data_IF_991729905948
#
_entry.id   IF_991729905948
#
_cell.length_a   1.000
_cell.length_b   1.000
_cell.length_c   1.000
_cell.angle_alpha   90.00
_cell.angle_beta   90.00
_cell.angle_gamma   90.00
#
_symmetry.space_group_name_H-M   'P 1'
#
loop_
_entity.id
_entity.type
_entity.pdbx_description
1 polymer ?
#
# COMPACT_ATOMS: atom_id res chain seq x y z
N UNK A 1 21.45 24.47 11.24
CA UNK A 1 20.04 24.18 11.10
C UNK A 1 20.39 22.45 11.43
N UNK A 2 19.57 21.48 11.72
CA UNK A 2 19.61 20.60 12.82
C UNK A 2 19.17 19.65 10.90
N UNK A 3 20.02 18.51 10.31
CA UNK A 3 19.90 18.00 9.48
C UNK A 3 18.24 16.56 9.93
N UNK A 4 17.99 16.83 8.31
CA UNK A 4 16.93 15.99 9.18
C UNK A 4 17.03 14.36 8.44
N UNK A 5 15.85 13.39 8.55
CA UNK A 5 16.53 12.09 8.16
C UNK A 5 15.87 12.12 7.25
N UNK A 6 16.37 10.58 6.38
CA UNK A 6 15.94 9.85 4.99
C UNK A 6 15.03 8.73 5.50
N UNK A 7 14.00 8.17 5.74
CA UNK A 7 13.79 6.16 5.77
C UNK A 7 13.61 6.23 4.49
N UNK A 8 14.43 4.99 4.18
CA UNK A 8 13.94 4.10 2.92
C UNK A 8 12.64 2.85 3.56
N UNK A 9 11.47 3.28 2.71
CA UNK A 9 10.96 2.51 3.13
C UNK A 9 9.92 1.70 2.19
N UNK A 10 9.70 -0.03 2.68
CA UNK A 10 8.96 -0.80 1.46
C UNK A 10 7.25 -0.40 1.44
N UNK A 11 6.69 -0.34 0.50
CA UNK A 11 5.60 -0.21 0.24
C UNK A 11 4.27 -1.51 0.41
N UNK A 12 5.34 -2.18 0.24
CA UNK A 12 4.82 -3.74 -0.06
C UNK A 12 4.52 -3.98 -1.54
N UNK A 13 3.68 -4.96 -2.09
CA UNK A 13 3.53 -5.49 -3.46
C UNK A 13 2.09 -4.91 -4.10
N UNK A 14 1.92 -4.37 -3.62
CA UNK A 14 0.54 -3.58 -4.16
C UNK A 14 -0.71 -3.13 -2.95
N UNK A 15 -0.94 -4.48 -2.26
CA UNK A 15 -2.26 -4.54 -1.26
C UNK A 15 -1.89 -3.27 -0.17
N UNK A 16 -2.02 -2.20 0.40
CA UNK A 16 -1.95 -1.33 1.24
C UNK A 16 -2.13 -2.00 2.57
N UNK A 17 -2.77 -2.91 2.69
CA UNK A 17 -2.71 -4.24 4.21
C UNK A 17 -1.57 -4.51 4.26
N UNK A 18 -0.55 -4.90 3.47
CA UNK A 18 0.66 -5.60 2.67
C UNK A 18 1.42 -4.09 3.75
N UNK A 19 1.25 -2.80 3.77
CA UNK A 19 2.17 -1.90 4.63
C UNK A 19 2.55 -2.29 5.92
N UNK A 20 4.13 -2.23 6.22
CA UNK A 20 4.30 -2.67 7.32
C UNK A 20 3.97 -1.37 8.65
N UNK A 21 3.75 -1.88 9.86
CA UNK A 21 3.69 -1.00 10.74
C UNK A 21 4.45 0.16 11.49
N UNK A 22 5.64 0.27 10.65
CA UNK A 22 6.57 1.33 10.90
C UNK A 22 6.88 1.57 9.48
N UNK A 23 6.44 0.96 8.51
CA UNK A 23 6.15 2.11 7.14
C UNK A 23 4.96 2.90 7.63
N UNK A 24 3.76 2.67 8.03
CA UNK A 24 2.92 3.32 8.12
C UNK A 24 3.20 5.02 9.11
N UNK A 25 4.02 4.79 10.51
CA UNK A 25 4.42 5.89 10.98
C UNK A 25 5.27 6.61 10.62
N UNK A 26 5.95 6.27 9.77
CA UNK A 26 7.28 6.84 8.70
C UNK A 26 6.33 7.92 7.70
N UNK A 27 5.33 7.07 7.15
CA UNK A 27 4.39 8.20 6.44
C UNK A 27 3.62 9.18 7.18
N UNK A 28 3.03 8.85 8.21
CA UNK A 28 2.26 9.40 9.00
C UNK A 28 3.25 11.07 9.37
N UNK A 29 4.36 10.62 9.59
CA UNK A 29 4.86 11.75 10.42
C UNK A 29 5.55 12.37 8.98
N UNK A 30 6.04 12.13 7.74
CA UNK A 30 6.82 12.76 6.90
C UNK A 30 6.20 14.21 6.35
N UNK A 31 7.70 14.68 6.06
CA UNK A 31 7.22 16.09 5.83
C UNK A 31 7.58 16.26 4.14
N UNK A 32 8.59 15.21 3.56
CA UNK A 32 8.13 14.59 1.92
C UNK A 32 8.43 13.25 1.80
N UNK A 33 7.08 13.07 0.78
CA UNK A 33 7.95 11.67 0.34
C UNK A 33 8.00 11.59 -1.19
N UNK A 34 9.28 10.57 -1.85
CA UNK A 34 9.56 10.63 -2.61
C UNK A 34 9.31 9.20 -3.23
N UNK A 35 8.18 9.25 -4.50
CA UNK A 35 7.62 7.94 -4.55
C UNK A 35 7.81 7.54 -6.07
N UNK A 36 8.00 6.54 -6.21
CA UNK A 36 7.81 5.30 -7.74
C UNK A 36 6.35 4.99 -8.09
N UNK A 37 6.37 4.40 -9.42
CA UNK A 37 4.95 3.95 -9.81
C UNK A 37 4.80 2.93 -9.34
N UNK A 38 5.27 2.14 -8.93
CA UNK A 38 5.31 0.57 -8.08
C UNK A 38 4.80 0.60 -6.92
N UNK A 39 4.96 1.76 -5.98
CA UNK A 39 4.05 1.96 -4.72
C UNK A 39 3.15 2.55 -5.06
N UNK A 40 2.03 1.52 -4.15
CA UNK A 40 0.38 2.26 -4.11
C UNK A 40 0.09 3.28 -3.64
N UNK A 41 -0.53 3.76 -4.70
CA UNK A 41 -1.04 5.16 -4.44
C UNK A 41 -1.84 5.80 -3.03
N UNK A 42 -2.61 4.57 -2.72
CA UNK A 42 -3.38 4.63 -1.81
C UNK A 42 -2.74 4.82 0.13
N UNK A 43 -1.39 4.27 -0.25
CA UNK A 43 -0.89 4.22 0.98
C UNK A 43 -0.54 5.70 1.00
N UNK A 44 -0.27 6.73 -0.26
CA UNK A 44 0.18 7.99 -0.23
C UNK A 44 -1.05 9.10 0.98
N UNK A 45 -2.16 8.76 1.14
CA UNK A 45 -3.07 9.30 1.69
C UNK A 45 -2.92 8.66 3.43
N UNK A 46 -1.80 8.32 3.75
CA UNK A 46 -1.87 8.35 5.14
C UNK A 46 -0.69 9.67 5.28
N UNK A 47 -0.08 10.24 4.67
CA UNK A 47 0.87 11.32 4.77
C UNK A 47 -0.37 12.49 5.70
N UNK A 48 0.33 13.52 6.28
CA UNK A 48 -0.20 14.59 6.60
C UNK A 48 -0.28 15.47 5.07
N UNK A 49 -1.69 16.83 5.50
CA UNK A 49 -1.75 17.66 4.81
C UNK A 49 -1.25 18.38 4.27
N UNK A 50 -0.07 18.91 4.52
CA UNK A 50 0.83 19.45 4.19
C UNK A 50 1.99 18.86 3.94
N UNK A 51 2.41 17.87 3.76
CA UNK A 51 3.01 16.61 3.15
C UNK A 51 3.86 16.97 1.88
N UNK A 52 4.85 17.04 1.43
CA UNK A 52 5.16 17.29 -0.12
C UNK A 52 5.17 15.70 -0.94
N UNK A 53 4.48 16.03 -1.73
CA UNK A 53 4.86 14.21 -2.69
C UNK A 53 5.41 14.24 -3.69
N UNK A 54 6.42 13.33 -4.17
CA UNK A 54 7.28 14.26 -4.74
C UNK A 54 7.58 12.74 -5.86
N UNK A 55 7.07 12.65 -7.08
CA UNK A 55 7.18 11.08 -7.82
C UNK A 55 8.09 11.21 -8.77
N UNK A 56 8.70 10.29 -8.61
CA UNK A 56 10.74 10.03 -8.62
C UNK A 56 10.50 8.50 -10.03
N UNK A 57 9.34 8.22 -10.63
CA UNK A 57 9.49 7.11 -11.19
C UNK A 57 9.35 7.38 -13.00
N UNK A 58 8.93 6.74 -13.56
CA UNK A 58 8.59 6.90 -15.03
C UNK A 58 7.93 7.30 -15.58
N UNK A 59 7.56 8.22 -15.53
CA UNK A 59 6.23 8.53 -16.81
C UNK A 59 6.79 8.26 -18.36
N UNK A 60 5.66 7.87 -18.86
CA UNK A 60 5.61 7.27 -20.40
C UNK A 60 5.67 9.02 -21.03
N UNK A 61 7.11 9.22 -22.06
CA UNK A 61 6.76 10.38 -22.73
C UNK A 61 7.62 11.67 -21.93
N UNK A 62 8.14 11.55 -20.71
CA UNK A 62 8.99 12.55 -20.07
C UNK A 62 10.33 12.18 -19.50
N UNK A 63 10.89 13.29 -19.67
CA UNK A 63 12.66 13.01 -19.20
C UNK A 63 12.49 12.12 -17.62
N UNK A 64 13.62 10.58 -17.69
CA UNK A 64 13.86 10.10 -17.05
C UNK A 64 14.87 10.56 -15.95
N UNK A 65 14.17 10.86 -14.71
CA UNK A 65 14.98 11.14 -13.48
C UNK A 65 15.81 10.05 -13.34
N UNK A 66 17.24 10.29 -13.50
CA UNK A 66 17.99 9.36 -13.13
C UNK A 66 18.20 9.38 -11.49
N UNK A 67 18.97 7.99 -11.55
CA UNK A 67 18.83 7.51 -10.05
C UNK A 67 19.42 8.48 -9.45
N UNK A 68 20.98 8.73 -10.02
CA UNK A 68 21.51 10.36 -9.46
C UNK A 68 21.19 11.42 -9.10
N UNK A 69 19.82 11.79 -9.80
CA UNK A 69 18.62 12.84 -9.53
C UNK A 69 17.99 13.17 -8.46
N UNK A 70 17.64 11.43 -7.76
CA UNK A 70 16.73 10.89 -7.11
C UNK A 70 17.54 10.94 -5.48
N UNK A 71 18.84 10.47 -6.18
CA UNK A 71 20.15 10.35 -4.86
C UNK A 71 20.11 11.89 -4.08
N UNK A 72 20.10 12.40 -5.12
CA UNK A 72 20.54 13.79 -5.28
C UNK A 72 19.76 14.96 -4.17
N UNK A 73 18.07 14.67 -5.07
CA UNK A 73 16.62 15.01 -4.10
C UNK A 73 16.57 14.42 -2.81
N UNK A 74 17.07 13.53 -1.98
CA UNK A 74 17.00 12.90 -0.83
C UNK A 74 17.63 13.81 -0.24
N UNK A 75 18.89 13.91 -0.37
CA UNK A 75 20.53 14.43 0.08
C UNK A 75 19.43 16.41 0.28
N UNK A 76 19.34 16.73 -0.34
CA UNK A 76 18.64 18.14 -0.61
C UNK A 76 17.21 18.14 0.40
N UNK A 77 16.86 17.57 0.44
CA UNK A 77 15.48 17.68 1.40
C UNK A 77 16.37 17.23 2.65
N UNK A 78 16.40 16.59 3.42
CA UNK A 78 17.67 16.06 4.51
C UNK A 78 18.06 16.72 5.13
N UNK A 79 19.36 17.72 3.82
CA UNK A 79 19.63 19.19 4.48
C UNK A 79 18.98 20.46 4.36
N UNK A 80 17.89 20.65 4.43
CA UNK A 80 16.51 21.31 4.97
C UNK A 80 15.88 20.78 6.12
N UNK A 81 15.96 19.62 6.82
CA UNK A 81 15.87 19.69 8.32
C UNK A 81 14.25 18.65 7.87
N UNK A 82 14.20 18.38 6.71
CA UNK A 82 12.75 17.13 6.67
C UNK A 82 13.04 15.80 7.13
N UNK A 83 12.33 15.21 7.72
CA UNK A 83 11.64 13.84 7.47
C UNK A 83 11.36 13.28 6.29
N UNK A 84 12.36 12.80 5.67
CA UNK A 84 12.11 12.38 4.67
C UNK A 84 11.72 10.87 4.34
N UNK A 85 10.68 10.60 3.19
CA UNK A 85 9.95 9.13 3.25
C UNK A 85 10.52 8.64 1.76
N UNK A 86 11.37 7.79 1.26
CA UNK A 86 11.86 7.16 -0.19
C UNK A 86 10.83 5.81 -0.24
N UNK A 87 9.18 5.95 -0.98
CA UNK A 87 8.96 5.05 -0.96
C UNK A 87 8.89 4.54 -2.16
N UNK A 88 8.96 2.92 -2.11
CA UNK A 88 9.77 1.77 -2.54
C UNK A 88 8.76 0.99 -2.88
N UNK A 89 8.23 0.27 -4.15
CA UNK A 89 7.76 -0.97 -4.18
C UNK A 89 8.42 -2.05 -4.11
N UNK A 90 7.19 -2.81 -3.35
CA UNK A 90 8.39 -4.44 -2.10
C UNK A 90 8.92 -3.85 -1.26
N UNK A 91 10.12 -4.11 -1.18
CA UNK A 91 10.97 -4.28 -0.34
C UNK A 91 12.44 -3.22 -0.64
N UNK A 92 12.82 -2.36 0.54
CA UNK A 92 13.76 -1.40 -0.63
C UNK A 92 15.02 -1.60 -1.08
N UNK A 93 15.51 -2.88 -0.23
CA UNK A 93 16.41 -3.82 -0.70
C UNK A 93 16.25 -4.87 -1.60
N UNK A 94 15.26 -5.62 -1.95
CA UNK A 94 14.91 -7.06 -3.49
C UNK A 94 15.17 -6.08 -4.10
N UNK A 95 15.95 -5.68 -5.21
CA UNK A 95 16.02 -5.59 -6.53
C UNK A 95 15.65 -3.86 -6.71
N UNK A 96 15.18 -3.12 -5.38
CA UNK A 96 14.58 -1.91 -5.68
C UNK A 96 15.94 -0.58 -5.14
N UNK A 97 17.22 -1.14 -5.62
CA UNK A 97 17.96 0.07 -5.75
C UNK A 97 18.31 0.97 -4.17
N UNK A 98 17.99 0.40 -3.08
CA UNK A 98 17.62 1.07 -1.53
C UNK A 98 19.36 1.15 -1.22
N UNK A 99 20.11 0.04 -1.78
CA UNK A 99 21.31 -0.05 -1.27
C UNK A 99 21.95 1.21 -1.91
N UNK A 100 22.43 1.18 -2.92
CA UNK A 100 22.35 2.50 -3.41
C UNK A 100 22.06 4.30 -3.40
N UNK A 101 21.06 3.96 -2.88
CA UNK A 101 20.13 5.17 -1.86
C UNK A 101 20.74 5.17 -0.62
N UNK A 102 20.82 4.30 -0.08
CA UNK A 102 21.81 4.42 1.56
C UNK A 102 23.15 4.93 1.54
N UNK A 103 23.75 4.49 0.05
CA UNK A 103 25.23 4.48 -0.03
C UNK A 103 25.65 6.35 0.04
N UNK A 104 24.75 6.90 -0.90
CA UNK A 104 24.80 8.27 -1.32
C UNK A 104 24.38 9.08 -0.16
N UNK A 105 23.97 8.45 0.79
CA UNK A 105 23.06 8.83 1.69
C UNK A 105 23.86 8.85 3.02
N UNK A 106 24.56 7.60 3.16
CA UNK A 106 26.00 7.67 4.17
C UNK A 106 27.23 8.48 3.43
N UNK A 107 27.46 8.82 2.14
CA UNK A 107 28.29 9.66 1.88
C UNK A 107 28.20 11.03 2.23
N UNK A 108 27.10 11.78 2.24
CA UNK A 108 26.98 12.89 2.51
C UNK A 108 26.40 13.02 3.78
N UNK A 109 26.76 12.36 4.76
CA UNK A 109 26.64 12.66 6.12
C UNK A 109 25.05 12.85 6.96
N UNK A 110 23.85 12.11 5.96
CA UNK A 110 22.71 12.29 5.65
C UNK A 110 21.79 11.12 6.79
N UNK A 111 21.64 10.98 8.10
CA UNK A 111 21.04 10.08 9.24
C UNK A 111 19.72 9.51 8.19
N UNK A 112 19.79 7.93 8.00
CA UNK A 112 19.09 7.34 7.31
C UNK A 112 18.39 5.76 8.11
N UNK A 113 17.65 5.34 7.73
CA UNK A 113 16.66 4.05 8.13
C UNK A 113 16.22 3.37 7.08
N UNK A 114 16.21 2.00 7.10
CA UNK A 114 15.85 1.20 6.39
C UNK A 114 14.42 0.49 6.91
N UNK A 115 13.31 0.71 6.12
CA UNK A 115 11.91 0.06 6.96
C UNK A 115 11.85 -1.02 5.91
N UNK A 116 12.06 -2.35 6.26
CA UNK A 116 11.81 -3.43 5.69
C UNK A 116 10.09 -3.58 4.89
N UNK A 117 9.59 -3.74 3.47
CA UNK A 117 8.63 -3.95 2.94
C UNK A 117 8.29 -5.44 2.89
N UNK A 118 7.31 -5.91 2.66
CA UNK A 118 6.66 -7.12 2.00
C UNK A 118 7.12 -7.14 0.55
N UNK A 119 8.17 -8.09 0.26
CA UNK A 119 8.59 -8.03 -0.95
C UNK A 119 7.61 -8.85 -2.22
N UNK A 120 7.60 -8.33 -2.99
CA UNK A 120 6.96 -8.81 -4.14
C UNK A 120 7.27 -10.89 -4.39
N UNK A 121 8.56 -10.91 -4.29
CA UNK A 121 8.64 -11.96 -4.75
C UNK A 121 8.53 -13.35 -3.63
N UNK A 122 7.74 -13.38 -3.21
CA UNK A 122 7.10 -14.71 -2.36
C UNK A 122 5.69 -13.62 -1.58
N UNK A 123 5.46 -12.88 -1.68
CA UNK A 123 3.66 -12.16 -1.28
C UNK A 123 2.83 -12.26 -2.53
N UNK A 124 3.60 -12.25 -3.34
CA UNK A 124 2.41 -11.88 -5.01
C UNK A 124 2.23 -13.77 -5.55
N UNK A 125 3.37 -14.74 -5.70
CA UNK A 125 2.88 -16.08 -5.36
C UNK A 125 2.17 -16.53 -4.72
N UNK A 126 2.03 -16.21 -2.92
CA UNK A 126 1.56 -16.82 -2.02
C UNK A 126 -0.38 -15.59 -2.58
N UNK A 127 -0.93 -14.88 -3.10
CA UNK A 127 -1.59 -13.98 -3.54
C UNK A 127 -2.64 -15.10 -4.55
N UNK A 128 -1.32 -15.38 -5.13
CA UNK A 128 -1.47 -16.30 -6.47
C UNK A 128 -2.18 -17.79 -6.07
N UNK A 129 -1.97 -18.06 -4.77
CA UNK A 129 -2.32 -19.74 -4.30
C UNK A 129 -0.90 -20.90 -4.63
N UNK A 130 0.29 -19.81 -5.10
CA UNK A 130 1.55 -20.63 -4.98
C UNK A 130 2.39 -20.40 -3.96
N UNK A 131 3.03 -21.45 -3.42
CA UNK A 131 3.74 -21.49 -2.02
C UNK A 131 5.40 -21.67 -2.71
N UNK A 132 6.13 -20.59 -2.31
CA UNK A 132 7.23 -20.19 -2.94
C UNK A 132 8.14 -21.36 -2.24
N UNK A 133 7.86 -22.17 -1.20
CA UNK A 133 8.52 -23.57 -0.52
C UNK A 133 7.45 -24.53 -0.22
N UNK A 134 7.87 -25.66 -0.33
CA UNK A 134 6.98 -26.71 0.07
C UNK A 134 7.58 -27.98 0.17
N UNK A 135 7.40 -28.54 1.55
CA UNK A 135 8.33 -30.22 1.61
C UNK A 135 8.61 -30.71 1.08
N UNK A 136 7.57 -31.14 -0.09
CA UNK A 136 7.73 -32.19 -0.61
C UNK A 136 7.90 -31.44 -2.29
N UNK A 137 7.67 -30.78 -2.42
CA UNK A 137 8.17 -29.97 -3.74
C UNK A 137 9.56 -29.09 -4.13
N UNK A 138 9.24 -28.36 -3.17
CA UNK A 138 10.94 -27.32 -2.88
C UNK A 138 11.10 -26.87 -2.31
N UNK A 139 12.58 -27.60 -1.67
CA UNK A 139 13.11 -27.25 -0.32
C UNK A 139 14.19 -25.84 -0.25
N UNK A 140 13.89 -25.17 -1.44
CA UNK A 140 14.19 -23.31 -1.37
C UNK A 140 13.79 -22.93 -2.57
N UNK A 141 13.98 -21.69 -2.75
CA UNK A 141 13.19 -20.91 -4.00
C UNK A 141 14.94 -20.14 -3.94
N UNK A 142 14.75 -19.52 -5.66
CA UNK A 142 15.85 -18.50 -5.51
C UNK A 142 15.02 -17.15 -6.65
N UNK A 143 15.69 -16.15 -5.94
CA UNK A 143 14.79 -14.70 -6.46
C UNK A 143 15.97 -13.95 -7.94
N UNK A 144 15.64 -14.08 -9.05
CA UNK A 144 16.75 -13.69 -10.17
C UNK A 144 15.71 -12.19 -10.89
N UNK A 145 16.63 -11.57 -10.89
CA UNK A 145 16.08 -10.58 -11.64
C UNK A 145 16.39 -11.10 -13.47
N UNK A 146 15.21 -10.73 -14.12
CA UNK A 146 15.36 -11.25 -15.52
C UNK A 146 15.88 -9.87 -16.50
N UNK A 147 16.48 -9.00 -15.94
CA UNK A 147 16.53 -7.76 -16.92
C UNK A 147 18.56 -7.88 -16.18
N UNK A 148 19.43 -8.54 -17.21
CA UNK A 148 21.06 -8.54 -16.56
C UNK A 148 21.62 -7.96 -17.67
N UNK A 149 21.57 -6.75 -17.87
CA UNK A 149 22.07 -6.08 -18.95
C UNK A 149 22.35 -4.71 -18.78
N UNK A 150 23.93 -4.74 -17.85
CA UNK A 150 24.45 -3.82 -17.75
C UNK A 150 26.05 -4.36 -17.83
N UNK A 151 27.14 -3.28 -18.75
CA UNK A 151 28.54 -3.69 -19.16
C UNK A 151 29.23 -4.36 -17.80
N UNK A 152 28.72 -4.33 -16.50
CA UNK A 152 29.19 -4.83 -15.62
C UNK A 152 28.70 -5.93 -14.88
N UNK A 153 27.87 -6.45 -15.21
CA UNK A 153 27.35 -7.95 -15.30
C UNK A 153 27.29 -9.16 -16.38
N UNK A 154 27.68 -10.15 -15.51
CA UNK A 154 27.78 -11.21 -17.03
C UNK A 154 26.16 -12.46 -17.10
N UNK A 155 26.08 -12.31 -18.24
CA UNK A 155 24.74 -13.30 -18.42
C UNK A 155 24.34 -14.26 -17.49
N UNK A 156 23.23 -14.38 -17.24
CA UNK A 156 22.62 -15.42 -16.00
C UNK A 156 22.96 -16.63 -16.68
N UNK A 157 23.97 -17.50 -15.75
CA UNK A 157 24.11 -18.89 -15.19
C UNK A 157 23.22 -19.89 -15.70
N UNK A 158 22.36 -19.72 -16.70
CA UNK A 158 21.52 -20.71 -17.00
C UNK A 158 21.80 -22.27 -16.91
N UNK A 159 22.72 -22.65 -16.74
CA UNK A 159 23.36 -23.72 -16.65
C UNK A 159 23.37 -24.82 -15.43
N UNK A 160 23.52 -23.87 -14.46
CA UNK A 160 23.28 -23.22 -12.88
C UNK A 160 22.07 -23.31 -12.60
N UNK A 161 21.27 -22.52 -12.84
CA UNK A 161 19.80 -22.18 -12.66
C UNK A 161 19.00 -23.03 -13.48
N UNK A 162 18.98 -23.86 -14.26
CA UNK A 162 18.38 -24.85 -14.35
C UNK A 162 18.37 -26.55 -14.01
N UNK A 163 19.41 -26.36 -12.97
CA UNK A 163 20.18 -27.69 -11.86
C UNK A 163 19.63 -27.21 -10.29
N UNK A 164 19.14 -26.24 -10.35
CA UNK A 164 19.10 -26.11 -9.01
C UNK A 164 17.80 -26.36 -8.49
N UNK A 165 17.53 -27.39 -7.28
CA UNK A 165 16.19 -27.45 -7.02
C UNK A 165 15.57 -26.35 -6.32
N UNK A 166 14.01 -26.91 -6.10
CA UNK A 166 13.31 -25.68 -6.01
C UNK A 166 12.66 -24.68 -7.14
N UNK A 167 11.98 -23.48 -5.96
CA UNK A 167 11.70 -22.64 -7.59
C UNK A 167 11.95 -21.20 -7.70
N UNK A 168 12.07 -21.31 -9.04
CA UNK A 168 12.91 -20.00 -9.82
C UNK A 168 11.93 -18.42 -9.48
N UNK A 169 12.10 -17.58 -9.06
CA UNK A 169 11.06 -16.49 -9.21
C UNK A 169 12.07 -15.54 -10.05
N UNK A 170 11.51 -15.03 -11.30
CA UNK A 170 12.09 -13.79 -12.14
C UNK A 170 11.51 -12.92 -11.77
N UNK A 171 11.93 -12.02 -11.37
CA UNK A 171 11.32 -10.32 -10.75
C UNK A 171 11.97 -9.80 -12.60
N UNK A 172 11.04 -8.39 -12.97
CA UNK A 172 11.61 -8.10 -14.49
C UNK A 172 11.47 -8.84 -15.47
N UNK A 173 11.01 -10.05 -15.41
CA UNK A 173 11.22 -11.22 -16.56
C UNK A 173 10.15 -11.08 -18.13
N UNK A 174 9.69 -10.42 -17.75
CA UNK A 174 8.27 -10.19 -18.99
C UNK A 174 8.73 -10.03 -20.13
N UNK A 175 9.79 -9.15 -20.77
CA UNK A 175 10.36 -8.38 -21.56
C UNK A 175 11.37 -9.86 -22.52
N UNK A 176 11.52 -10.96 -21.54
CA UNK A 176 13.22 -11.82 -21.30
C UNK A 176 12.51 -13.28 -21.34
N UNK A 177 10.97 -13.43 -20.80
CA UNK A 177 10.44 -14.69 -20.64
C UNK A 177 10.66 -15.87 -21.55
N UNK A 178 10.84 -15.61 -23.28
CA UNK A 178 10.53 -16.27 -24.16
C UNK A 178 12.21 -17.35 -24.07
N UNK A 179 13.22 -16.26 -23.87
CA UNK A 179 14.83 -16.23 -24.06
C UNK A 179 14.83 -17.31 -22.35
N UNK A 180 14.61 -16.60 -21.43
CA UNK A 180 14.60 -17.46 -20.41
C UNK A 180 14.39 -18.60 -20.20
N UNK A 181 12.84 -19.14 -20.80
CA UNK A 181 12.04 -20.29 -20.85
C UNK A 181 13.44 -21.54 -21.44
N UNK A 182 13.42 -20.67 -22.87
CA UNK A 182 14.32 -21.82 -23.73
C UNK A 182 15.98 -21.90 -23.08
N UNK A 183 16.39 -20.95 -22.62
CA UNK A 183 18.08 -21.18 -21.76
C UNK A 183 17.50 -22.23 -21.05
N UNK A 184 16.53 -21.79 -20.09
CA UNK A 184 16.54 -23.11 -18.91
C UNK A 184 16.11 -24.46 -19.68
N UNK A 185 15.28 -24.83 -20.68
CA UNK A 185 15.39 -25.75 -21.54
C UNK A 185 16.75 -26.71 -22.01
N UNK A 186 17.30 -25.48 -22.86
CA UNK A 186 18.70 -25.89 -23.56
C UNK A 186 19.30 -26.24 -22.24
N UNK A 187 19.34 -25.66 -21.05
CA UNK A 187 20.07 -26.48 -20.10
C UNK A 187 19.86 -27.33 -18.88
N UNK A 188 19.03 -28.42 -19.63
CA UNK A 188 18.73 -29.27 -19.21
C UNK A 188 17.06 -29.28 -18.00
N UNK A 189 16.72 -28.30 -17.97
CA UNK A 189 15.59 -28.44 -17.17
C UNK A 189 14.44 -28.85 -17.94
N UNK A 190 13.45 -29.37 -17.55
CA UNK A 190 12.30 -30.03 -18.23
C UNK A 190 11.34 -28.99 -19.22
N UNK A 191 11.11 -29.42 -20.36
CA UNK A 191 9.91 -28.44 -21.04
C UNK A 191 8.79 -28.49 -20.27
N UNK A 192 8.13 -29.12 -19.72
CA UNK A 192 7.06 -29.57 -18.67
C UNK A 192 7.25 -29.25 -17.47
N UNK A 193 7.92 -28.71 -17.08
CA UNK A 193 8.12 -28.07 -15.43
C UNK A 193 7.03 -27.03 -15.69
N UNK A 194 6.25 -27.02 -14.81
CA UNK A 194 5.11 -25.54 -14.23
C UNK A 194 5.68 -24.45 -14.10
N UNK A 195 4.79 -23.12 -14.85
CA UNK A 195 5.17 -22.21 -14.93
C UNK A 195 4.63 -21.37 -14.51
N UNK A 196 4.71 -20.23 -13.84
CA UNK A 196 3.56 -18.80 -13.96
C UNK A 196 3.71 -17.69 -14.11
N UNK A 197 2.77 -16.96 -14.77
CA UNK A 197 3.25 -15.32 -14.95
C UNK A 197 2.06 -14.82 -14.07
N UNK A 198 2.49 -13.63 -12.98
CA UNK A 198 1.51 -13.12 -12.06
C UNK A 198 1.70 -11.46 -12.16
N UNK A 199 0.66 -11.37 -13.19
CA UNK A 199 0.34 -10.14 -13.65
C UNK A 199 0.13 -8.67 -11.94
N UNK A 200 0.24 -7.45 -11.91
CA UNK A 200 -0.26 -6.56 -10.99
C UNK A 200 -0.81 -7.62 -9.68
N UNK A 201 0.27 -8.19 -9.15
CA UNK A 201 0.14 -9.21 -8.11
C UNK A 201 -0.86 -8.51 -7.00
N UNK A 202 -1.27 -9.26 -6.03
CA UNK A 202 -2.30 -8.42 -4.49
C UNK A 202 -2.94 -7.66 -4.87
N UNK A 203 -3.36 -7.09 -5.76
CA UNK A 203 -4.02 -6.02 -6.45
C UNK A 203 -5.41 -6.75 -6.94
N UNK A 204 -6.65 -5.92 -6.83
CA UNK A 204 -7.83 -6.62 -7.05
C UNK A 204 -7.67 -6.77 -8.81
N UNK A 205 -7.06 -6.04 -9.59
CA UNK A 205 -6.77 -6.60 -10.57
C UNK A 205 -5.23 -7.42 -10.98
N UNK A 206 -5.36 -8.21 -10.03
CA UNK A 206 -4.47 -9.80 -10.16
C UNK A 206 -4.72 -10.69 -11.05
N UNK A 207 -4.00 -10.66 -12.32
CA UNK A 207 -3.72 -11.66 -13.51
C UNK A 207 -3.12 -12.72 -13.19
N UNK A 208 -3.50 -14.29 -13.39
CA UNK A 208 -2.15 -15.66 -13.29
C UNK A 208 -2.64 -16.37 -14.77
N UNK A 209 -1.56 -16.42 -15.28
CA UNK A 209 -1.39 -17.22 -16.31
C UNK A 209 -0.43 -18.64 -16.24
N UNK A 210 -0.76 -19.62 -16.09
CA UNK A 210 -0.21 -20.75 -15.86
C UNK A 210 -0.26 -22.19 -17.40
N UNK A 211 1.09 -22.33 -17.69
CA UNK A 211 1.75 -23.37 -18.34
C UNK A 211 2.58 -24.11 -17.73
N UNK A 212 2.94 -24.98 -19.10
CA UNK A 212 4.20 -25.75 -18.86
C UNK A 212 5.54 -24.44 -19.40
N UNK A 213 6.80 -24.57 -19.12
CA UNK A 213 7.97 -24.07 -19.37
C UNK A 213 7.88 -23.52 -20.79
N UNK A 214 7.71 -24.41 -21.83
CA UNK A 214 7.64 -24.31 -22.41
C UNK A 214 6.60 -23.28 -23.39
N UNK A 215 5.73 -23.56 -23.18
CA UNK A 215 4.30 -22.38 -23.67
C UNK A 215 4.15 -21.90 -22.83
N UNK A 216 4.71 -21.20 -21.90
CA UNK A 216 4.56 -20.12 -20.80
C UNK A 216 5.09 -18.60 -21.85
N UNK A 217 5.69 -18.33 -22.38
CA UNK A 217 5.90 -17.72 -23.25
C UNK A 217 4.30 -17.17 -24.13
N UNK A 218 4.03 -18.03 -24.53
CA UNK A 218 2.96 -17.78 -25.62
C UNK A 218 1.72 -17.62 -25.26
N UNK A 219 1.38 -18.46 -24.13
CA UNK A 219 0.27 -18.04 -23.58
C UNK A 219 -0.01 -16.78 -22.69
N UNK A 220 1.35 -16.41 -22.35
CA UNK A 220 1.56 -15.26 -21.74
C UNK A 220 0.81 -13.72 -22.67
N UNK A 221 1.55 -14.20 -24.48
CA UNK A 221 1.42 -13.60 -25.31
C UNK A 221 -0.36 -13.09 -25.78
N UNK A 222 -0.67 -14.46 -26.02
CA UNK A 222 -2.02 -14.74 -25.67
C UNK A 222 -3.28 -14.29 -24.55
N UNK A 223 -2.70 -14.24 -24.09
CA UNK A 223 -3.23 -13.46 -22.68
C UNK A 223 -3.40 -12.33 -22.70
N UNK A 224 -2.53 -11.12 -23.29
CA UNK A 224 -2.01 -10.24 -22.95
C UNK A 224 -1.52 -9.67 -22.06
N UNK A 225 -1.05 -10.51 -21.13
CA UNK A 225 -0.32 -9.65 -19.88
C UNK A 225 0.76 -8.66 -20.39
N UNK A 226 1.11 -7.81 -19.23
CA UNK A 226 1.68 -6.69 -19.28
C UNK A 226 2.22 -6.46 -18.17
N UNK A 227 3.41 -5.57 -17.67
CA UNK A 227 3.76 -5.15 -16.64
C UNK A 227 3.10 -4.29 -15.34
N UNK A 228 3.83 -3.99 -14.34
CA UNK A 228 3.96 -4.81 -13.59
C UNK A 228 3.56 -6.71 -13.67
N UNK A 229 4.82 -7.40 -13.47
CA UNK A 229 4.34 -9.20 -13.84
C UNK A 229 5.84 -9.55 -13.32
N UNK A 230 5.40 -10.64 -12.87
CA UNK A 230 6.39 -11.49 -12.34
C UNK A 230 6.47 -13.03 -12.77
N UNK A 231 7.54 -14.15 -12.67
CA UNK A 231 7.52 -15.34 -13.52
C UNK A 231 7.92 -16.33 -12.43
N UNK A 232 6.95 -17.43 -12.15
CA UNK A 232 7.43 -18.58 -11.02
C UNK A 232 7.21 -19.27 -12.06
N UNK A 233 8.81 -20.31 -12.11
CA UNK A 233 9.49 -21.73 -12.64
C UNK A 233 9.24 -22.83 -11.25
N UNK A 234 8.45 -24.16 -11.29
CA UNK A 234 8.27 -25.16 -10.68
C UNK A 234 7.72 -25.44 -10.27
N UNK A 235 7.54 -26.69 -9.70
CA UNK A 235 6.11 -28.32 -9.10
C UNK A 235 5.52 -27.42 -8.54
N UNK A 236 5.75 -26.38 -7.53
CA UNK A 236 4.62 -25.65 -6.07
C UNK A 236 3.72 -24.77 -7.31
N UNK A 237 3.49 -24.26 -8.65
CA UNK A 237 3.12 -24.20 -9.45
C UNK A 237 1.63 -24.60 -9.76
N UNK A 238 1.81 -26.23 -9.45
CA UNK A 238 0.84 -26.76 -9.90
C UNK A 238 -0.03 -26.90 -8.65
N UNK A 239 0.35 -26.61 -7.25
CA UNK A 239 -1.06 -26.74 -6.23
C UNK A 239 -1.26 -25.14 -6.21
N UNK A 240 -1.56 -24.46 -7.30
CA UNK A 240 -2.03 -23.20 -7.21
C UNK A 240 -3.36 -23.58 -7.44
N UNK A 241 -4.40 -24.67 -8.18
CA UNK A 241 -5.62 -25.12 -8.34
C UNK A 241 -6.39 -25.26 -6.76
N UNK A 242 -5.74 -25.89 -5.93
CA UNK A 242 -5.93 -26.31 -4.38
C UNK A 242 -6.03 -25.26 -3.89
N UNK A 243 -5.29 -24.13 -3.61
CA UNK A 243 -4.67 -23.55 -2.48
C UNK A 243 -5.05 -22.00 -3.18
N UNK A 244 -5.92 -21.81 -3.96
CA UNK A 244 -6.48 -20.52 -4.89
C UNK A 244 -7.61 -19.51 -3.64
N UNK A 245 -7.01 -18.51 -3.14
CA UNK A 245 -8.03 -18.41 -1.93
C UNK A 245 -7.68 -16.45 -2.54
N UNK A 246 -7.35 -16.26 -3.34
CA UNK A 246 -7.50 -14.53 -4.04
C UNK A 246 -8.30 -14.28 -5.12
N UNK A 247 -8.84 -13.16 -5.13
CA UNK A 247 -9.43 -13.28 -6.86
C UNK A 247 -10.95 -13.52 -7.04
N UNK A 248 -11.14 -14.69 -5.76
CA UNK A 248 -12.50 -15.23 -5.98
C UNK A 248 -13.80 -14.25 -5.10
N UNK A 249 -13.55 -12.81 -4.61
CA UNK A 249 -14.81 -12.03 -4.23
C UNK A 249 -15.58 -11.51 -5.35
N UNK A 250 -16.49 -11.68 -4.15
CA UNK A 250 -18.02 -10.49 -5.08
C UNK A 250 -17.35 -9.16 -6.24
N UNK A 251 -16.46 -8.46 -5.63
CA UNK A 251 -16.58 -7.47 -5.96
C UNK A 251 -14.82 -7.43 -7.01
N UNK A 252 -14.04 -8.71 -6.80
CA UNK A 252 -12.99 -8.80 -7.61
C UNK A 252 -12.90 -8.33 -9.38
N UNK A 253 -11.96 -7.59 -9.39
CA UNK A 253 -11.36 -7.11 -10.96
C UNK A 253 -12.95 -5.43 -10.41
N UNK A 254 -12.98 -4.88 -9.33
CA UNK A 254 -13.71 -3.78 -9.90
C UNK A 254 -12.91 -2.64 -8.75
N UNK A 255 -13.22 -1.52 -9.48
CA UNK A 255 -12.51 -0.19 -8.95
C UNK A 255 -13.54 0.76 -8.81
N UNK A 256 -13.31 1.41 -7.16
CA UNK A 256 -14.58 2.17 -7.22
C UNK A 256 -13.84 3.54 -6.70
N UNK A 257 -14.23 4.48 -7.32
CA UNK A 257 -13.55 6.06 -6.48
C UNK A 257 -14.71 6.63 -5.25
N UNK A 258 -13.86 6.44 -4.42
CA UNK A 258 -14.59 7.20 -3.10
C UNK A 258 -14.08 9.03 -3.45
N UNK A 259 -15.23 9.54 -2.81
CA UNK A 259 -15.27 10.92 -2.96
C UNK A 259 -15.29 11.88 -1.70
N UNK A 260 -15.54 11.34 -0.51
CA UNK A 260 -16.26 11.46 0.74
C UNK A 260 -14.68 12.24 1.21
N UNK A 261 -14.79 12.18 3.15
CA UNK A 261 -14.26 13.38 3.60
C UNK A 261 -12.92 11.57 3.73
N UNK A 262 -11.18 12.17 4.18
CA UNK A 262 -10.28 11.14 4.80
C UNK A 262 -10.35 9.91 5.17
N UNK A 263 -11.26 10.15 6.41
CA UNK A 263 -11.64 9.28 7.39
C UNK A 263 -12.67 7.86 6.60
N UNK A 264 -13.84 8.90 6.10
CA UNK A 264 -15.05 8.32 5.39
C UNK A 264 -14.24 7.31 4.01
N UNK A 265 -13.52 7.65 3.14
CA UNK A 265 -12.85 7.60 2.16
C UNK A 265 -12.06 5.93 2.88
N UNK A 266 -11.30 6.24 3.67
CA UNK A 266 -10.14 5.43 4.33
C UNK A 266 -11.33 3.82 4.61
N UNK A 267 -12.10 4.33 5.85
CA UNK A 267 -13.02 3.25 6.37
C UNK A 267 -13.55 2.26 4.88
N UNK A 268 -14.33 2.95 4.08
CA UNK A 268 -14.94 2.68 3.03
C UNK A 268 -13.89 1.85 1.99
N UNK A 269 -12.61 1.81 2.10
CA UNK A 269 -11.82 1.68 0.83
C UNK A 269 -11.17 0.18 1.75
N UNK A 270 -11.34 0.31 3.26
CA UNK A 270 -11.05 -0.80 3.99
C UNK A 270 -12.18 -2.16 3.33
N UNK A 271 -13.54 -1.65 3.16
CA UNK A 271 -14.82 -2.50 3.37
C UNK A 271 -14.20 -3.45 1.94
N UNK A 272 -14.30 -2.44 1.02
CA UNK A 272 -14.57 -2.80 -0.37
C UNK A 272 -13.34 -3.35 -0.88
N UNK A 273 -11.89 -3.78 -0.20
CA UNK A 273 -10.78 -4.36 -0.53
C UNK A 273 -11.50 -5.74 0.17
N UNK A 274 -12.20 -6.25 1.73
CA UNK A 274 -12.82 -7.01 1.97
C UNK A 274 -13.22 -7.76 1.20
N UNK A 275 -13.95 -7.36 0.51
CA UNK A 275 -14.89 -7.91 -0.86
C UNK A 275 -13.76 -7.86 -2.27
N UNK A 276 -12.76 -7.61 -2.62
CA UNK A 276 -11.80 -7.87 -3.69
C UNK A 276 -11.99 -6.68 -4.62
N UNK A 277 -12.52 -5.08 -4.08
CA UNK A 277 -12.09 -4.16 -5.12
C UNK A 277 -11.25 -3.62 -4.90
N UNK A 278 -10.82 -2.90 -5.89
CA UNK A 278 -9.64 -2.09 -5.74
C UNK A 278 -10.44 -0.72 -5.60
N UNK A 279 -10.09 0.39 -4.74
CA UNK A 279 -10.39 1.73 -4.42
C UNK A 279 -9.58 2.77 -4.93
N UNK A 280 -9.77 4.17 -5.42
CA UNK A 280 -8.93 5.15 -5.82
C UNK A 280 -10.20 6.36 -4.78
N UNK A 281 -9.03 7.06 -3.87
CA UNK A 281 -9.71 7.71 -3.06
C UNK A 281 -9.43 9.19 -3.10
N UNK A 282 -10.19 10.13 -3.72
CA UNK A 282 -10.32 11.89 -3.71
C UNK A 282 -11.20 12.55 -2.68
N UNK A 283 -10.55 12.94 -1.75
CA UNK A 283 -10.83 13.74 -0.49
C UNK A 283 -11.54 15.38 -0.70
N UNK A 284 -12.69 15.18 -0.92
CA UNK A 284 -13.08 16.84 -1.59
C UNK A 284 -13.98 17.54 -0.33
N UNK A 285 -13.68 17.19 1.02
CA UNK A 285 -13.96 17.64 2.06
C UNK A 285 -13.36 17.15 3.22
N UNK A 286 -12.63 18.46 3.72
CA UNK A 286 -11.78 18.25 5.28
C UNK A 286 -12.55 19.16 5.64
N UNK A 287 -13.04 18.59 7.30
CA UNK A 287 -13.45 19.41 8.31
C UNK A 287 -12.70 20.08 8.81
N UNK A 288 -12.70 20.93 9.15
CA UNK A 288 -11.81 21.75 10.12
C UNK A 288 -12.61 22.49 11.24
N UNK A 289 -11.44 23.03 12.53
CA UNK A 289 -12.16 23.55 13.62
C UNK A 289 -12.41 25.18 13.45
N UNK A 290 -13.33 25.59 13.40
CA UNK A 290 -13.50 26.79 13.41
C UNK A 290 -14.19 27.33 14.86
N UNK A 291 -12.64 28.46 15.31
CA UNK A 291 -13.29 29.20 16.51
C UNK A 291 -13.17 28.26 18.01
N UNK A 292 -12.47 27.17 17.75
CA UNK A 292 -12.40 26.17 19.15
C UNK A 292 -12.49 27.08 20.74
N UNK A 293 -12.02 28.32 20.65
CA UNK A 293 -12.15 29.27 21.77
C UNK A 293 -13.05 29.19 22.22
N UNK A 294 -14.16 29.55 20.89
CA UNK A 294 -15.55 29.54 22.07
C UNK A 294 -16.00 28.96 22.59
N UNK A 295 -15.32 27.39 22.42
CA UNK A 295 -16.41 25.87 23.89
C UNK A 295 -16.01 26.86 24.75
N UNK A 296 -14.96 27.61 25.59
CA UNK A 296 -14.62 28.05 26.65
C UNK A 296 -15.38 29.33 27.05
N UNK A 297 -16.12 29.62 26.24
CA UNK A 297 -17.37 30.93 26.57
C UNK A 297 -18.68 30.12 26.61
N UNK A 298 -18.45 29.19 26.51
CA UNK A 298 -19.83 28.59 26.74
C UNK A 298 -20.36 27.94 28.11
N UNK A 299 -21.46 29.17 28.46
CA UNK A 299 -22.16 28.33 30.25
C UNK A 299 -22.56 27.00 30.01
N UNK A 300 -21.80 25.83 29.89
CA UNK A 300 -22.26 24.43 29.74
C UNK A 300 -23.69 24.44 29.90
N UNK A 301 -23.41 24.38 31.69
CA UNK A 301 -24.93 24.41 32.28
C UNK A 301 -26.07 25.00 31.81
N UNK A 302 -25.95 26.06 31.39
CA UNK A 302 -27.15 26.64 30.42
C UNK A 302 -28.14 25.54 29.55
N UNK A 303 -27.54 24.61 28.64
CA UNK A 303 -27.55 23.52 28.38
C UNK A 303 -28.30 22.63 28.94
N UNK A 304 -29.12 21.83 27.89
CA UNK A 304 -29.93 20.73 28.57
C UNK A 304 -29.46 19.11 27.59
N UNK A 305 -29.56 19.63 26.34
CA UNK A 305 -29.27 18.56 25.06
C UNK A 305 -28.22 18.56 24.29
N UNK A 306 -27.40 17.76 24.11
CA UNK A 306 -26.75 18.01 22.63
C UNK A 306 -26.88 17.32 22.08
N UNK A 307 -27.27 17.86 21.01
CA UNK A 307 -28.10 17.38 19.47
C UNK A 307 -26.44 17.37 18.66
N UNK A 308 -25.82 16.00 17.86
CA UNK A 308 -24.93 15.36 16.88
C UNK A 308 -25.48 15.05 15.82
N UNK A 309 -25.50 15.85 14.83
CA UNK A 309 -26.04 15.85 13.21
C UNK A 309 -25.24 15.20 12.51
N UNK A 310 -23.89 14.22 12.54
CA UNK A 310 -23.22 13.63 12.19
C UNK A 310 -21.96 13.31 12.91
N UNK A 311 -21.31 11.94 12.25
CA UNK A 311 -20.00 11.24 13.09
C UNK A 311 -19.17 12.15 12.81
N UNK A 312 -18.71 12.98 11.69
CA UNK A 312 -17.82 14.22 11.79
C UNK A 312 -17.76 15.23 12.69
N UNK A 313 -19.11 15.90 13.41
CA UNK A 313 -19.30 16.89 13.98
C UNK A 313 -19.05 15.77 15.33
N UNK A 314 -19.30 14.89 15.68
CA UNK A 314 -18.82 14.35 16.79
C UNK A 314 -17.21 14.58 16.89
N UNK A 315 -16.44 13.92 16.15
CA UNK A 315 -15.05 14.07 16.12
C UNK A 315 -14.36 15.48 16.14
N UNK A 316 -15.19 16.46 15.89
CA UNK A 316 -14.93 17.93 15.54
C UNK A 316 -15.20 18.13 16.77
N UNK A 317 -16.53 17.93 17.55
CA UNK A 317 -16.42 18.54 18.94
C UNK A 317 -15.71 18.32 19.97
N UNK A 318 -15.28 17.11 20.17
CA UNK A 318 -13.81 16.62 20.46
C UNK A 318 -12.37 16.87 20.49
N UNK A 319 -12.26 17.24 19.42
CA UNK A 319 -10.59 17.67 18.92
C UNK A 319 -10.96 19.18 19.54
N UNK A 320 -12.50 20.14 18.94
CA UNK A 320 -12.25 21.28 19.88
C UNK A 320 -12.04 21.57 20.92
N UNK A 321 -12.46 20.95 21.80
CA UNK A 321 -12.47 20.51 23.38
C UNK A 321 -11.10 20.16 24.14
N UNK A 322 -10.57 19.75 23.01
CA UNK A 322 -9.08 19.56 23.50
C UNK A 322 -8.30 20.23 23.27
N UNK A 323 -8.12 21.10 22.13
CA UNK A 323 -7.51 22.43 21.43
C UNK A 323 -7.88 23.21 22.21
N UNK A 324 -9.39 23.64 22.88
CA UNK A 324 -9.51 24.53 23.99
C UNK A 324 -9.30 24.14 25.09
N UNK A 325 -8.60 22.97 26.24
CA UNK A 325 -8.92 22.45 27.37
C UNK A 325 -10.20 22.70 27.77
N UNK A 326 -11.41 22.41 27.37
CA UNK A 326 -12.47 21.98 27.99
C UNK A 326 -12.51 20.13 28.48
N UNK A 327 -12.74 20.41 29.71
CA UNK A 327 -13.02 19.17 30.28
C UNK A 327 -14.10 18.39 30.15
N UNK A 328 -14.36 17.07 29.48
CA UNK A 328 -15.25 16.61 29.16
C UNK A 328 -16.19 15.87 30.08
N UNK A 329 -16.08 16.40 31.70
CA UNK A 329 -16.94 16.71 32.84
C UNK A 329 -17.77 18.16 32.61
N UNK A 330 -17.65 18.95 32.00
CA UNK A 330 -18.49 19.88 31.51
C UNK A 330 -19.75 19.36 30.94
N UNK A 331 -19.45 18.32 30.04
CA UNK A 331 -20.93 17.70 29.61
C UNK A 331 -21.95 16.80 30.30
N UNK A 332 -21.19 16.20 31.47
CA UNK A 332 -22.07 15.40 32.13
C UNK A 332 -23.51 15.54 32.45
N UNK A 333 -23.76 16.35 33.14
CA UNK A 333 -25.16 16.63 32.63
C UNK A 333 -26.16 17.22 31.85
N UNK A 334 -25.73 17.15 30.39
CA UNK A 334 -26.07 17.03 28.84
C UNK A 334 -27.08 15.80 28.21
N UNK A 335 -28.20 15.71 28.55
CA UNK A 335 -28.38 14.21 27.26
C UNK A 335 -27.99 14.39 25.93
N UNK A 336 -28.09 13.33 25.37
CA UNK A 336 -27.00 13.41 24.20
C UNK A 336 -28.06 12.82 22.93
N UNK A 337 -28.79 13.36 21.87
CA UNK A 337 -29.32 13.10 20.71
C UNK A 337 -28.41 12.64 19.34
N UNK A 338 -28.23 11.61 18.51
CA UNK A 338 -27.87 11.41 18.05
C UNK A 338 -28.64 11.19 16.37
N UNK A 339 -28.64 12.20 15.33
CA UNK A 339 -29.27 11.71 14.05
C UNK A 339 -29.62 10.49 13.54
N UNK A 340 -28.73 9.43 13.54
CA UNK A 340 -28.71 8.09 13.40
C UNK A 340 -27.23 7.45 14.21
N UNK A 341 -27.23 5.87 13.33
CA UNK A 341 -26.44 4.94 14.54
C UNK A 341 -24.98 5.14 14.36
N UNK A 342 -24.75 5.96 13.16
CA UNK A 342 -23.12 6.13 12.84
C UNK A 342 -22.45 7.23 14.02
N UNK A 343 -23.82 8.03 13.74
CA UNK A 343 -23.27 9.35 14.94
C UNK A 343 -23.15 8.89 16.28
N UNK A 344 -24.36 8.04 16.78
CA UNK A 344 -24.11 7.16 17.88
C UNK A 344 -22.97 6.73 18.26
N UNK A 345 -22.71 5.89 17.38
CA UNK A 345 -21.37 5.45 17.63
C UNK A 345 -19.86 6.26 18.08
N UNK A 346 -19.83 7.04 17.38
CA UNK A 346 -18.80 8.34 17.15
C UNK A 346 -18.98 8.84 18.86
N UNK A 347 -20.04 8.77 18.92
CA UNK A 347 -20.35 9.25 20.46
C UNK A 347 -20.00 7.76 21.45
N UNK A 348 -20.21 7.09 21.26
CA UNK A 348 -20.27 5.51 21.87
C UNK A 348 -17.90 5.48 22.22
N UNK A 349 -17.45 6.18 20.98
CA UNK A 349 -16.28 5.76 20.66
C UNK A 349 -15.33 6.96 21.95
N UNK A 350 -15.99 7.95 21.86
CA UNK A 350 -15.37 8.49 23.02
C UNK A 350 -16.43 8.57 24.79
N UNK A 351 -16.67 7.35 24.60
CA UNK A 351 -17.85 7.08 26.04
C UNK A 351 -18.87 7.70 26.25
N UNK A 352 -19.59 8.44 25.71
CA UNK A 352 -20.90 8.66 25.55
C UNK A 352 -21.73 7.95 25.23
N UNK A 353 -23.14 7.69 25.74
CA UNK A 353 -24.39 6.54 24.98
C UNK A 353 -25.36 7.39 24.81
N UNK A 354 -25.85 7.62 23.56
CA UNK A 354 -26.68 9.16 23.62
C UNK A 354 -28.16 8.16 24.43
N UNK A 355 -28.61 8.79 24.40
CA UNK A 355 -30.16 9.37 25.14
C UNK A 355 -31.34 8.72 24.08
N UNK A 356 -31.31 9.56 22.93
CA UNK A 356 -32.23 9.45 21.77
C UNK A 356 -31.55 9.36 20.37
N UNK A 357 -32.11 8.49 19.82
CA UNK A 357 -31.66 8.15 18.27
C UNK A 357 -33.33 7.89 17.24
N UNK A 358 -33.76 9.10 16.76
CA UNK A 358 -34.90 8.58 16.18
C UNK A 358 -34.85 7.50 14.91
N UNK A 359 -36.18 6.70 14.56
CA UNK A 359 -36.25 5.76 13.68
C UNK A 359 -35.88 6.02 12.49
N UNK A 360 -36.24 7.22 11.99
CA UNK A 360 -35.76 7.93 10.71
C UNK A 360 -34.85 8.34 11.05
N UNK A 361 -33.41 8.74 10.04
CA UNK A 361 -32.28 9.51 10.24
C UNK A 361 -32.29 10.63 9.50
N UNK A 362 -33.48 11.56 9.82
CA UNK A 362 -33.54 13.28 9.44
C UNK A 362 -33.87 13.89 11.23
N UNK A 363 -33.92 15.56 10.67
CA UNK A 363 -33.69 16.15 11.64
C UNK A 363 -35.07 16.23 12.14
N UNK A 364 -36.47 16.19 11.44
CA UNK A 364 -37.38 16.26 12.22
C UNK A 364 -38.26 14.87 12.55
N UNK A 365 -37.69 13.61 12.68
CA UNK A 365 -37.51 12.91 13.60
C UNK A 365 -36.82 13.12 14.90
N UNK A 366 -35.77 13.12 14.27
CA UNK A 366 -34.51 13.90 15.76
C UNK A 366 -36.03 14.71 16.59
N UNK A 367 -36.15 15.75 16.58
CA UNK A 367 -37.03 16.95 16.75
C UNK A 367 -38.46 16.03 17.76
N UNK A 368 -39.03 15.52 16.94
CA UNK A 368 -39.97 14.35 17.23
C UNK A 368 -40.05 13.30 18.52
N UNK A 369 -38.85 12.77 18.56
CA UNK A 369 -38.77 11.43 19.45
C UNK A 369 -37.87 12.45 20.51
#
# INVERSE_FOLDING_TARGET
MKTGRVFLVGAGPGDPALLTEQGRKCLEQADAVVYDALACSSVLNLTKPDCSLIFAGKMAGNHYKKQSETNRLLVELAEQGKQVVRLKGGDPFVFGRGGEEAQVLQENGIPFSIVPGVSSCYSVPAYAGIPVTHRAYAPAFHVITGHCKTEQHAELDYATLAKLDGTLIFLMSLSNLPQIAAALIQNGKPSETPAAVIQEGTTAHQRVVTASLENIAEEVRRQGIHTPAMTVIGDVVGLREQLQWYGNSILSGKSVLLTGTPEYNRKAAERLRQYGAASAEISLIYPSLLHPDKLKQLSWESYTWAVMTSANGVEMLFAAMRQAGVDLRSLLHLRFAAIGKGTAQALADHGIFVDCVPEHFDSRSLAEA
#
